data_IF_947090759519
#
_entry.id   IF_947090759519
#
_cell.length_a   1.000
_cell.length_b   1.000
_cell.length_c   1.000
_cell.angle_alpha   90.00
_cell.angle_beta   90.00
_cell.angle_gamma   90.00
#
_symmetry.space_group_name_H-M   'P 1'
#
loop_
_entity.id
_entity.type
_entity.pdbx_description
1 polymer ?
#
# COMPACT_ATOMS: atom_id res chain seq x y z
N UNK A 1 -15.38 -25.99 -32.20
CA UNK A 1 -14.03 -25.16 -31.50
C UNK A 1 -13.14 -25.88 -30.80
N UNK A 2 -12.02 -25.06 -30.66
CA UNK A 2 -11.14 -26.02 -30.12
C UNK A 2 -10.51 -25.59 -28.71
N UNK A 3 -10.62 -26.94 -27.90
CA UNK A 3 -11.01 -26.67 -26.43
C UNK A 3 -9.73 -27.22 -26.09
N UNK A 4 -9.11 -26.75 -24.95
CA UNK A 4 -8.07 -27.60 -24.11
C UNK A 4 -8.03 -27.22 -22.93
N UNK A 5 -8.12 -28.75 -21.92
CA UNK A 5 -8.34 -28.74 -20.13
C UNK A 5 -6.44 -28.85 -19.94
N UNK A 6 -6.12 -28.13 -19.06
CA UNK A 6 -4.87 -28.31 -18.49
C UNK A 6 -4.90 -27.63 -17.28
N UNK A 7 -6.24 -27.72 -16.58
CA UNK A 7 -7.14 -27.46 -14.83
C UNK A 7 -6.64 -28.46 -13.95
N UNK A 8 -6.19 -28.86 -13.32
CA UNK A 8 -6.47 -30.04 -12.02
C UNK A 8 -7.59 -29.33 -11.44
N UNK A 9 -8.49 -30.80 -12.00
CA UNK A 9 -9.78 -30.17 -11.34
C UNK A 9 -9.92 -31.24 -10.26
N UNK A 10 -10.19 -30.97 -8.59
CA UNK A 10 -11.05 -31.42 -7.90
C UNK A 10 -12.33 -31.37 -7.67
N UNK A 11 -12.81 -32.53 -7.52
CA UNK A 11 -14.09 -32.63 -7.33
C UNK A 11 -15.13 -32.70 -8.74
N UNK A 12 -14.77 -32.83 -9.92
CA UNK A 12 -15.25 -32.91 -11.13
C UNK A 12 -14.45 -33.50 -12.32
N UNK A 13 -14.95 -33.17 -13.30
CA UNK A 13 -14.45 -33.52 -14.84
C UNK A 13 -13.44 -32.50 -15.67
N UNK A 14 -12.56 -33.07 -16.34
CA UNK A 14 -11.73 -31.81 -16.73
C UNK A 14 -12.58 -31.07 -18.22
N UNK A 15 -13.39 -31.87 -18.85
CA UNK A 15 -13.81 -31.60 -19.76
C UNK A 15 -15.35 -31.35 -20.23
N UNK A 16 -16.38 -32.22 -19.51
CA UNK A 16 -17.48 -32.38 -19.22
C UNK A 16 -17.92 -32.67 -17.71
N UNK A 17 -19.03 -31.77 -17.49
CA UNK A 17 -19.48 -32.38 -16.32
C UNK A 17 -20.19 -34.19 -16.32
N UNK A 18 -20.88 -34.32 -17.13
CA UNK A 18 -21.20 -35.16 -17.37
C UNK A 18 -21.35 -36.37 -18.64
N UNK A 19 -20.99 -37.53 -18.82
CA UNK A 19 -20.82 -38.58 -19.61
C UNK A 19 -22.20 -38.58 -20.88
N UNK A 20 -21.91 -38.18 -21.88
CA UNK A 20 -22.53 -38.57 -22.96
C UNK A 20 -22.15 -38.86 -24.13
N UNK A 21 -22.86 -39.87 -25.01
CA UNK A 21 -22.33 -40.27 -26.22
C UNK A 21 -21.98 -39.37 -27.19
N UNK A 22 -22.80 -38.16 -27.50
CA UNK A 22 -22.64 -36.81 -28.57
C UNK A 22 -22.22 -36.20 -28.04
N UNK A 23 -21.18 -36.12 -27.87
CA UNK A 23 -20.31 -34.69 -27.80
C UNK A 23 -20.01 -34.22 -29.03
N UNK A 24 -20.73 -32.68 -29.12
CA UNK A 24 -21.16 -31.88 -29.98
C UNK A 24 -19.43 -31.38 -30.86
N UNK A 25 -18.62 -31.32 -30.05
CA UNK A 25 -17.01 -31.00 -30.05
C UNK A 25 -15.95 -31.61 -30.66
N UNK A 26 -15.60 -31.55 -31.98
CA UNK A 26 -14.80 -32.26 -32.63
C UNK A 26 -13.18 -32.07 -32.19
N UNK A 27 -12.85 -30.95 -31.48
CA UNK A 27 -11.53 -30.74 -31.24
C UNK A 27 -11.12 -30.33 -29.53
N UNK A 28 -11.58 -31.39 -28.90
CA UNK A 28 -11.78 -31.44 -27.31
C UNK A 28 -10.15 -32.10 -26.71
N UNK A 29 -9.31 -31.32 -26.00
CA UNK A 29 -8.06 -31.93 -25.62
C UNK A 29 -7.80 -31.94 -23.97
N UNK A 30 -7.13 -32.96 -23.62
CA UNK A 30 -6.88 -33.23 -21.86
C UNK A 30 -5.67 -33.58 -21.49
N UNK A 31 -5.47 -32.66 -20.74
CA UNK A 31 -3.70 -33.20 -20.15
C UNK A 31 -3.86 -34.13 -19.89
N UNK A 32 -2.99 -35.33 -19.60
CA UNK A 32 -2.72 -36.70 -19.08
C UNK A 32 -3.07 -36.72 -17.75
N UNK A 33 -2.37 -35.75 -17.24
CA UNK A 33 -2.39 -35.70 -15.42
C UNK A 33 -4.08 -35.10 -14.78
N UNK A 34 -4.90 -35.13 -16.04
CA UNK A 34 -6.57 -35.02 -15.46
C UNK A 34 -7.25 -36.24 -14.59
N UNK A 35 -7.84 -35.61 -13.74
CA UNK A 35 -8.13 -36.55 -12.62
C UNK A 35 -9.94 -36.84 -13.98
N UNK A 36 -10.22 -38.16 -13.96
CA UNK A 36 -11.84 -38.27 -14.72
C UNK A 36 -12.24 -39.05 -13.65
N UNK A 37 -13.77 -38.71 -13.65
CA UNK A 37 -14.49 -39.37 -12.30
C UNK A 37 -16.24 -39.36 -13.17
N UNK A 38 -16.83 -40.46 -12.80
CA UNK A 38 -18.59 -40.93 -13.19
C UNK A 38 -19.17 -40.97 -11.86
N UNK A 39 -20.26 -40.51 -11.99
CA UNK A 39 -21.30 -40.43 -10.97
C UNK A 39 -21.65 -42.06 -11.28
N UNK A 40 -21.74 -43.01 -10.47
CA UNK A 40 -22.16 -43.86 -10.50
C UNK A 40 -23.69 -44.77 -9.07
N UNK A 41 -24.50 -44.88 -9.82
CA UNK A 41 -25.62 -45.45 -8.47
C UNK A 41 -24.61 -46.60 -7.59
N UNK A 42 -24.80 -46.44 -6.63
CA UNK A 42 -24.64 -47.61 -5.34
C UNK A 42 -25.48 -47.52 -4.76
N UNK A 43 -26.41 -48.36 -4.73
CA UNK A 43 -27.48 -48.86 -4.22
C UNK A 43 -28.83 -47.51 -4.28
N UNK A 44 -28.85 -46.95 -3.26
CA UNK A 44 -29.81 -45.63 -3.51
C UNK A 44 -29.39 -44.27 -3.57
N UNK A 45 -27.97 -44.55 -3.48
CA UNK A 45 -27.47 -43.07 -3.73
C UNK A 45 -26.41 -43.03 -4.81
N UNK A 46 -26.30 -41.69 -5.58
CA UNK A 46 -25.47 -41.49 -6.45
C UNK A 46 -23.97 -41.27 -5.76
N UNK A 47 -23.40 -42.01 -6.32
CA UNK A 47 -21.89 -41.52 -6.05
C UNK A 47 -20.49 -41.29 -7.16
N UNK A 48 -19.68 -40.56 -6.74
CA UNK A 48 -18.39 -40.05 -7.75
C UNK A 48 -17.21 -41.24 -7.50
N UNK A 49 -17.40 -41.72 -8.96
CA UNK A 49 -15.45 -42.60 -8.38
C UNK A 49 -14.72 -42.04 -9.71
N UNK A 50 -14.05 -42.66 -9.49
CA UNK A 50 -12.13 -42.61 -10.16
C UNK A 50 -13.36 -43.65 -11.43
N UNK A 51 -12.66 -43.28 -12.99
CA UNK A 51 -13.32 -43.17 -13.93
C UNK A 51 -11.56 -43.27 -15.13
N UNK A 52 -11.60 -44.17 -15.73
CA UNK A 52 -10.55 -44.25 -16.79
C UNK A 52 -11.13 -43.82 -18.39
N UNK A 53 -12.39 -43.36 -18.25
CA UNK A 53 -12.89 -43.68 -19.38
C UNK A 53 -12.72 -41.60 -19.51
N UNK A 54 -11.77 -41.64 -20.69
CA UNK A 54 -10.96 -40.10 -20.58
C UNK A 54 -12.17 -39.42 -22.07
N UNK A 55 -12.40 -38.06 -21.50
CA UNK A 55 -12.87 -37.69 -22.37
C UNK A 55 -12.02 -36.30 -23.51
N UNK A 56 -12.34 -36.78 -24.86
CA UNK A 56 -11.75 -35.63 -25.54
C UNK A 56 -9.87 -36.10 -26.15
N UNK A 57 -8.91 -35.86 -26.43
CA UNK A 57 -8.10 -36.19 -27.31
C UNK A 57 -6.72 -36.20 -26.16
N UNK A 58 -6.36 -37.23 -25.43
CA UNK A 58 -5.16 -36.84 -24.41
C UNK A 58 -3.71 -36.44 -25.02
N UNK A 59 -3.72 -35.47 -23.96
CA UNK A 59 -2.51 -35.19 -24.86
C UNK A 59 -1.06 -34.91 -23.30
N UNK A 60 0.00 -35.28 -23.46
CA UNK A 60 1.10 -35.79 -22.86
C UNK A 60 1.45 -33.58 -22.95
N UNK A 61 2.24 -33.83 -21.82
CA UNK A 61 2.49 -31.93 -21.23
C UNK A 61 2.99 -31.11 -22.19
N UNK A 62 3.65 -31.62 -22.75
CA UNK A 62 4.87 -30.67 -24.19
C UNK A 62 3.78 -30.46 -25.29
N UNK A 63 3.10 -31.33 -25.72
CA UNK A 63 1.75 -30.75 -26.66
C UNK A 63 0.69 -30.30 -25.59
N UNK A 64 0.66 -30.40 -24.89
CA UNK A 64 -0.25 -29.04 -24.09
C UNK A 64 0.37 -27.90 -23.80
N UNK A 65 1.34 -27.93 -23.95
CA UNK A 65 2.09 -26.39 -23.86
C UNK A 65 1.92 -25.93 -25.18
N UNK A 66 2.25 -26.44 -26.15
CA UNK A 66 2.16 -26.18 -27.84
C UNK A 66 0.76 -25.22 -28.12
N UNK A 67 0.19 -26.31 -27.60
CA UNK A 67 -1.48 -26.01 -27.71
C UNK A 67 -1.98 -25.08 -27.28
N UNK A 68 -1.61 -24.64 -25.67
CA UNK A 68 -2.18 -23.16 -25.35
C UNK A 68 -1.17 -22.63 -25.57
N UNK A 69 -0.20 -22.36 -26.48
CA UNK A 69 0.27 -21.24 -26.92
C UNK A 69 -0.44 -21.06 -28.17
N UNK A 70 -0.64 -21.74 -28.84
CA UNK A 70 -1.80 -21.92 -29.68
C UNK A 70 -3.09 -21.13 -29.87
N UNK A 71 -3.94 -21.41 -28.63
CA UNK A 71 -5.00 -20.43 -28.10
C UNK A 71 -5.21 -19.74 -27.36
N UNK A 72 -4.03 -18.82 -26.66
CA UNK A 72 -3.89 -17.68 -26.06
C UNK A 72 -3.07 -17.12 -26.30
N UNK A 73 -3.99 -15.66 -27.40
CA UNK A 73 -3.05 -14.43 -27.47
C UNK A 73 -2.67 -13.53 -25.53
N UNK A 74 -1.54 -13.41 -25.26
CA UNK A 74 -1.17 -12.39 -24.82
C UNK A 74 -1.16 -10.72 -25.10
N UNK A 75 -2.23 -10.15 -24.59
CA UNK A 75 -1.65 -8.59 -24.50
C UNK A 75 -1.58 -8.57 -23.32
N UNK A 76 -0.16 -8.11 -22.81
CA UNK A 76 0.47 -7.55 -21.43
C UNK A 76 0.45 -6.05 -22.35
N UNK A 77 -0.39 -5.38 -22.01
CA UNK A 77 0.22 -3.54 -21.39
C UNK A 77 1.12 -3.65 -19.94
N UNK A 78 2.43 -3.07 -20.21
CA UNK A 78 3.18 -2.94 -19.54
C UNK A 78 3.15 -1.49 -19.04
N UNK A 79 2.22 -1.50 -17.38
CA UNK A 79 2.14 -0.56 -16.64
C UNK A 79 3.38 0.13 -15.93
N UNK A 80 4.07 1.16 -16.92
CA UNK A 80 5.35 1.53 -15.44
C UNK A 80 5.11 2.07 -14.30
N UNK A 81 6.15 1.07 -13.56
CA UNK A 81 6.25 1.35 -12.25
C UNK A 81 6.07 3.01 -11.67
N UNK A 82 5.15 3.48 -11.08
CA UNK A 82 4.94 4.43 -10.36
C UNK A 82 6.18 5.13 -9.64
N UNK A 83 6.83 5.86 -10.08
CA UNK A 83 7.71 6.01 -9.32
C UNK A 83 7.58 7.90 -8.69
N UNK A 84 7.52 7.97 -7.41
CA UNK A 84 7.20 8.92 -6.56
C UNK A 84 7.98 9.89 -6.32
N UNK A 85 9.25 9.48 -6.54
CA UNK A 85 10.54 10.60 -6.65
C UNK A 85 9.96 11.48 -7.60
N UNK A 86 10.32 12.91 -6.16
CA UNK A 86 9.53 14.00 -7.45
C UNK A 86 10.76 14.18 -8.09
N UNK A 87 10.23 14.59 -9.65
CA UNK A 87 10.67 14.88 -10.93
C UNK A 87 11.88 16.03 -11.10
N UNK A 88 12.31 16.29 -9.96
CA UNK A 88 13.36 17.38 -9.66
C UNK A 88 14.95 16.53 -9.23
N UNK A 89 15.96 16.63 -9.55
CA UNK A 89 16.92 16.53 -9.16
C UNK A 89 17.18 17.43 -8.35
N UNK A 90 17.22 17.84 -7.11
CA UNK A 90 17.78 19.20 -6.98
C UNK A 90 19.37 19.31 -6.82
N UNK A 91 19.60 20.51 -7.38
CA UNK A 91 21.19 20.87 -8.04
C UNK A 91 21.66 21.54 -7.10
N UNK A 92 22.62 21.36 -6.37
CA UNK A 92 23.47 21.77 -5.57
C UNK A 92 24.78 22.29 -5.74
N UNK A 93 25.38 22.26 -6.99
CA UNK A 93 26.94 22.45 -7.37
C UNK A 93 26.68 24.27 -7.68
N UNK A 94 25.58 24.95 -7.74
CA UNK A 94 25.56 26.70 -7.91
C UNK A 94 25.43 27.06 -6.62
N UNK A 95 25.52 26.44 -5.42
CA UNK A 95 25.09 26.94 -4.47
C UNK A 95 26.45 27.34 -3.99
N UNK A 96 25.97 28.53 -2.92
CA UNK A 96 27.70 29.08 -2.41
C UNK A 96 27.98 28.47 -1.32
N UNK A 97 29.22 27.64 -1.23
CA UNK A 97 29.41 26.95 -0.13
C UNK A 97 29.36 25.22 -0.26
N UNK A 98 29.14 25.03 -1.61
CA UNK A 98 29.00 23.91 -1.85
C UNK A 98 30.23 23.09 -2.16
N UNK A 99 30.20 21.61 -1.71
CA UNK A 99 31.79 21.22 -1.70
C UNK A 99 30.94 19.72 -2.59
N UNK A 100 32.26 19.14 -3.06
CA UNK A 100 31.83 17.75 -4.17
C UNK A 100 31.75 16.70 -3.57
N UNK A 101 32.94 16.77 -2.48
CA UNK A 101 32.54 15.21 -1.29
C UNK A 101 31.61 15.65 -0.60
N UNK A 102 30.35 16.38 -0.74
CA UNK A 102 29.85 16.49 0.23
C UNK A 102 27.87 16.10 -1.01
N UNK A 103 28.14 15.77 -1.57
CA UNK A 103 27.57 15.71 -2.85
C UNK A 103 25.85 15.08 -2.36
N UNK A 104 26.48 13.68 -1.40
CA UNK A 104 25.56 12.50 -0.56
C UNK A 104 25.18 13.60 0.40
N UNK A 105 25.91 14.26 0.91
CA UNK A 105 25.48 14.79 2.43
C UNK A 105 24.54 15.63 2.18
N UNK A 106 24.57 16.43 1.27
CA UNK A 106 23.13 17.06 0.52
C UNK A 106 22.40 16.32 0.40
N UNK A 107 22.06 15.54 -0.27
CA UNK A 107 20.84 14.46 -0.47
C UNK A 107 20.25 14.32 1.03
N UNK A 108 21.38 13.59 2.23
CA UNK A 108 20.90 13.13 3.24
C UNK A 108 20.14 14.91 4.30
N UNK A 109 20.39 15.88 3.87
CA UNK A 109 20.35 16.68 4.92
C UNK A 109 19.33 17.39 4.22
N UNK A 110 18.83 17.35 2.74
CA UNK A 110 17.23 17.42 2.34
C UNK A 110 16.36 16.34 2.49
N UNK A 111 16.60 15.18 2.79
CA UNK A 111 15.71 13.87 3.74
C UNK A 111 15.28 14.48 5.10
N UNK A 112 16.79 16.00 6.01
CA UNK A 112 16.02 16.47 7.53
C UNK A 112 15.67 17.63 7.60
N UNK A 113 15.51 17.91 6.39
CA UNK A 113 14.60 19.05 6.20
C UNK A 113 14.16 19.91 4.42
N UNK A 114 13.09 18.66 4.39
CA UNK A 114 12.24 18.67 2.58
C UNK A 114 11.49 19.87 2.52
N UNK A 115 10.91 20.87 3.44
CA UNK A 115 10.72 21.80 3.02
C UNK A 115 11.71 23.49 3.12
N UNK A 116 13.14 23.04 3.36
CA UNK A 116 14.43 24.26 3.01
C UNK A 116 14.40 24.62 1.69
N UNK A 117 14.97 25.54 1.86
CA UNK A 117 15.62 26.00 0.31
C UNK A 117 16.93 25.20 0.50
N UNK A 118 17.88 24.73 -1.19
CA UNK A 118 19.26 24.32 -1.32
C UNK A 118 20.39 24.95 -0.40
N UNK A 119 20.25 26.26 -0.03
CA UNK A 119 21.24 27.79 0.06
C UNK A 119 21.25 26.85 2.26
N UNK A 120 20.09 27.00 2.36
CA UNK A 120 20.05 25.99 4.10
C UNK A 120 20.73 24.30 3.97
N UNK A 121 20.23 24.18 2.78
CA UNK A 121 20.45 22.18 2.31
C UNK A 121 22.42 22.29 2.74
N UNK A 122 22.86 23.15 2.26
CA UNK A 122 24.27 23.28 1.96
C UNK A 122 25.04 23.84 3.14
N UNK A 123 24.31 24.66 3.95
CA UNK A 123 24.91 25.19 5.29
C UNK A 123 24.81 24.37 6.29
N UNK A 124 23.81 23.68 6.18
CA UNK A 124 23.61 22.60 7.17
C UNK A 124 24.27 21.32 6.93
N UNK A 125 24.77 20.76 5.39
CA UNK A 125 25.20 19.90 4.67
C UNK A 125 26.79 19.99 5.37
N UNK A 126 27.14 20.76 5.64
CA UNK A 126 28.84 21.59 5.72
C UNK A 126 29.06 21.65 7.37
N UNK A 127 28.31 21.16 8.04
CA UNK A 127 28.28 20.60 9.68
C UNK A 127 28.60 19.28 10.12
N UNK A 128 27.91 18.65 9.12
CA UNK A 128 28.07 17.07 8.97
C UNK A 128 29.01 16.41 9.42
N UNK A 129 29.62 16.10 10.46
CA UNK A 129 30.88 15.54 10.67
C UNK A 129 31.20 14.38 9.87
N UNK A 130 32.48 14.22 9.32
CA UNK A 130 33.15 13.23 8.76
C UNK A 130 33.11 11.51 9.16
N UNK A 131 32.81 11.41 9.94
CA UNK A 131 32.68 10.13 10.83
C UNK A 131 31.68 9.88 10.91
N UNK A 132 30.07 10.93 10.43
CA UNK A 132 29.07 10.27 10.84
C UNK A 132 28.62 9.14 9.62
N UNK A 133 27.72 8.77 9.69
CA UNK A 133 26.44 7.89 8.86
C UNK A 133 26.10 8.78 8.05
N UNK A 134 25.62 10.18 8.58
CA UNK A 134 25.03 11.20 6.90
C UNK A 134 26.11 11.77 6.35
N UNK A 135 27.29 11.29 6.43
CA UNK A 135 28.24 11.73 5.45
C UNK A 135 28.65 10.52 4.59
N UNK A 136 28.93 9.33 5.55
CA UNK A 136 29.38 8.12 4.81
C UNK A 136 28.52 6.93 3.99
N UNK A 137 26.60 7.13 4.28
CA UNK A 137 25.93 6.31 3.29
C UNK A 137 24.77 7.61 3.02
N UNK A 138 24.36 6.59 2.17
CA UNK A 138 22.71 7.45 1.92
C UNK A 138 21.64 6.57 2.77
N UNK A 139 21.04 8.06 3.42
CA UNK A 139 19.87 7.68 3.84
C UNK A 139 18.64 8.04 3.07
N UNK A 140 17.92 6.78 3.62
CA UNK A 140 16.25 6.36 2.90
C UNK A 140 15.29 7.00 3.06
N UNK A 141 15.41 7.03 4.88
CA UNK A 141 14.20 7.72 5.74
C UNK A 141 14.72 7.74 7.38
N UNK A 142 13.54 8.90 7.38
CA UNK A 142 13.58 9.26 8.57
C UNK A 142 12.20 9.36 9.61
N UNK A 143 12.13 8.71 10.87
CA UNK A 143 11.01 8.69 11.54
C UNK A 143 11.02 9.11 12.78
N UNK A 144 10.05 10.11 13.12
CA UNK A 144 10.25 10.60 14.25
C UNK A 144 9.40 9.87 15.37
N UNK A 145 10.41 9.80 16.75
CA UNK A 145 9.92 8.80 17.88
C UNK A 145 9.27 9.92 18.90
N UNK A 146 8.64 9.13 19.85
CA UNK A 146 9.03 9.46 20.81
C UNK A 146 9.00 8.08 22.06
N UNK A 147 9.80 8.17 22.55
CA UNK A 147 11.12 7.35 23.23
C UNK A 147 11.27 6.07 22.38
N UNK A 148 10.47 5.01 22.59
CA UNK A 148 10.98 4.17 21.48
C UNK A 148 9.16 3.11 20.39
N UNK A 149 8.40 4.67 20.25
CA UNK A 149 7.66 4.41 20.09
C UNK A 149 7.18 5.59 18.71
N UNK A 150 6.59 5.38 17.38
CA UNK A 150 7.16 5.92 15.83
C UNK A 150 5.58 6.95 16.40
N UNK A 151 6.13 7.91 15.71
CA UNK A 151 4.95 9.14 16.19
C UNK A 151 4.30 9.69 14.92
N UNK A 152 2.85 9.39 14.37
CA UNK A 152 2.28 9.35 12.69
C UNK A 152 2.01 10.47 12.79
N UNK A 153 1.30 10.60 13.65
CA UNK A 153 0.53 12.10 14.06
C UNK A 153 1.45 13.54 14.48
N UNK A 154 2.05 14.22 13.67
CA UNK A 154 3.22 15.11 14.33
C UNK A 154 2.49 16.52 14.65
N UNK A 155 1.13 16.70 14.01
CA UNK A 155 0.01 17.56 14.94
C UNK A 155 0.14 18.22 16.03
N UNK A 156 -0.71 16.92 16.93
CA UNK A 156 -1.40 16.22 17.84
C UNK A 156 0.07 16.28 18.79
N UNK A 157 1.45 15.92 18.39
CA UNK A 157 2.66 14.60 19.48
C UNK A 157 3.66 15.91 19.47
N UNK A 158 3.84 16.35 18.44
CA UNK A 158 5.00 17.28 17.82
C UNK A 158 6.12 17.60 18.88
N UNK A 159 4.93 18.34 20.23
CA UNK A 159 6.22 18.30 21.21
C UNK A 159 6.68 17.42 22.28
N UNK A 160 6.16 16.29 22.01
CA UNK A 160 6.48 14.77 22.79
C UNK A 160 7.69 14.30 22.13
N UNK A 161 7.91 14.61 20.96
CA UNK A 161 8.74 13.82 19.80
C UNK A 161 10.02 13.86 20.60
N UNK A 162 10.99 13.18 21.26
CA UNK A 162 12.28 13.60 21.39
C UNK A 162 13.43 12.62 20.88
N UNK A 163 12.93 11.60 20.10
CA UNK A 163 13.79 11.16 18.92
C UNK A 163 13.39 10.58 17.79
N UNK A 164 14.60 10.50 16.85
CA UNK A 164 14.83 10.30 15.47
C UNK A 164 15.19 9.01 14.70
N UNK A 165 14.77 8.34 14.10
CA UNK A 165 14.83 6.86 13.79
C UNK A 165 15.73 7.61 12.19
N UNK A 166 17.16 7.44 12.17
CA UNK A 166 17.33 7.02 10.96
C UNK A 166 17.57 5.68 9.80
N UNK A 167 17.15 5.64 8.87
CA UNK A 167 17.09 4.20 8.30
C UNK A 167 18.28 4.79 7.13
N UNK A 168 19.97 4.16 6.81
CA UNK A 168 20.17 3.85 5.82
C UNK A 168 20.50 2.72 4.88
N UNK A 169 21.07 3.09 3.83
CA UNK A 169 21.32 1.89 2.73
C UNK A 169 22.23 0.50 3.37
N UNK A 170 21.99 -0.54 3.33
CA UNK A 170 22.48 -1.55 4.03
C UNK A 170 21.92 -1.96 5.54
N UNK A 171 20.62 -1.68 5.57
CA UNK A 171 20.09 -2.31 6.25
C UNK A 171 20.28 -1.90 7.55
N UNK A 172 21.39 -0.44 7.74
CA UNK A 172 21.79 0.75 8.93
C UNK A 172 20.87 1.21 9.78
N UNK A 173 20.95 1.39 10.80
CA UNK A 173 20.08 2.34 11.29
C UNK A 173 20.40 2.99 12.70
N UNK A 174 19.86 3.88 13.01
CA UNK A 174 20.67 4.82 14.00
C UNK A 174 19.59 5.94 14.54
N UNK A 175 19.43 5.98 15.92
CA UNK A 175 18.68 6.43 16.89
C UNK A 175 19.27 8.11 17.12
N UNK A 176 18.55 9.35 16.81
CA UNK A 176 19.10 10.65 17.49
C UNK A 176 18.25 10.88 18.73
N UNK A 177 18.97 11.70 19.60
CA UNK A 177 17.79 12.28 20.33
C UNK A 177 18.03 13.66 19.69
N UNK A 178 16.44 14.35 19.98
CA UNK A 178 16.32 15.53 19.38
C UNK A 178 15.56 15.90 20.49
N UNK A 179 15.61 17.59 19.94
CA UNK A 179 14.30 18.65 20.95
C UNK A 179 13.30 19.03 20.49
N UNK A 180 12.45 19.72 20.87
CA UNK A 180 11.64 20.28 19.75
C UNK A 180 11.90 22.20 20.32
N UNK A 181 11.60 22.92 18.97
CA UNK A 181 12.25 23.79 19.08
C UNK A 181 11.02 24.85 18.94
N UNK A 182 10.79 25.23 18.15
CA UNK A 182 9.41 25.90 17.79
C UNK A 182 9.02 25.42 16.71
N UNK A 183 7.17 26.20 16.16
CA UNK A 183 6.92 25.92 15.18
C UNK A 183 7.56 26.95 13.69
N UNK A 184 8.10 26.81 12.96
CA UNK A 184 8.69 27.78 11.85
C UNK A 184 7.28 27.64 10.95
N UNK A 185 6.49 29.02 9.93
CA UNK A 185 5.56 28.98 9.02
C UNK A 185 5.17 27.51 9.55
N UNK A 186 4.60 27.01 8.92
CA UNK A 186 3.78 25.68 9.06
C UNK A 186 4.74 23.98 9.38
N UNK A 187 5.78 24.57 9.86
CA UNK A 187 6.52 23.31 10.25
C UNK A 187 7.05 23.44 11.31
N UNK A 188 6.84 21.82 11.94
CA UNK A 188 7.48 21.73 13.74
C UNK A 188 9.07 21.55 13.41
N UNK A 189 9.79 22.52 14.20
CA UNK A 189 11.52 22.02 14.00
C UNK A 189 12.14 21.44 15.36
N UNK A 190 12.97 20.97 15.23
CA UNK A 190 13.70 20.23 16.55
C UNK A 190 15.29 20.23 16.15
N UNK A 191 15.94 20.28 17.45
CA UNK A 191 17.30 20.59 17.37
C UNK A 191 17.50 19.36 17.58
N UNK A 192 19.02 18.52 16.62
CA UNK A 192 19.52 17.40 16.95
C UNK A 192 20.82 17.30 18.15
N UNK A 193 20.55 17.01 18.64
CA UNK A 193 21.80 17.24 19.87
C UNK A 193 22.53 16.67 19.07
N UNK A 194 23.94 17.50 20.31
CA UNK A 194 25.08 17.81 20.32
C UNK A 194 25.82 18.08 18.39
N UNK A 195 25.06 18.07 17.34
CA UNK A 195 25.47 17.86 15.61
C UNK A 195 24.92 19.46 15.52
N UNK A 196 24.25 20.21 15.74
CA UNK A 196 24.41 21.88 15.57
C UNK A 196 22.99 21.28 14.39
N UNK A 197 22.93 20.53 14.13
CA UNK A 197 21.60 20.07 12.84
C UNK A 197 20.34 20.33 13.49
N UNK A 198 19.88 20.42 12.31
CA UNK A 198 17.99 20.78 12.47
C UNK A 198 17.20 19.43 11.82
N UNK A 199 16.38 19.59 12.01
CA UNK A 199 15.14 18.73 11.83
C UNK A 199 13.39 19.03 11.54
N UNK A 200 12.86 18.59 10.61
CA UNK A 200 11.69 19.03 10.02
C UNK A 200 11.08 17.98 9.64
N UNK A 201 9.90 17.23 10.59
CA UNK A 201 8.74 16.56 9.80
C UNK A 201 8.31 16.36 8.31
N UNK A 202 8.51 15.82 7.05
CA UNK A 202 7.91 15.78 6.09
C UNK A 202 6.06 15.83 6.10
N UNK A 203 5.93 16.74 6.80
CA UNK A 203 4.87 17.14 6.57
C UNK A 203 4.57 18.10 7.51
N UNK A 204 3.14 18.76 6.77
CA UNK A 204 2.92 20.31 7.57
C UNK A 204 2.03 20.53 8.59
N UNK A 205 1.98 21.51 9.31
CA UNK A 205 1.09 21.52 10.50
C UNK A 205 0.26 22.10 9.92
N UNK A 206 -1.51 22.12 10.63
CA UNK A 206 -2.26 22.14 9.64
C UNK A 206 -3.75 21.64 11.08
N UNK A 207 -4.47 22.07 11.40
CA UNK A 207 -5.61 21.92 11.64
C UNK A 207 -6.57 20.84 11.15
N UNK A 208 -6.82 20.04 11.90
CA UNK A 208 -7.71 19.01 10.92
C UNK A 208 -9.45 19.08 11.33
N UNK A 209 -9.51 19.66 12.54
CA UNK A 209 -10.41 19.88 13.40
C UNK A 209 -12.00 20.34 12.40
N UNK A 210 -11.99 20.95 11.47
CA UNK A 210 -13.11 20.91 10.64
C UNK A 210 -13.45 19.82 9.66
N UNK A 211 -12.18 19.11 9.43
CA UNK A 211 -12.81 17.86 8.37
C UNK A 211 -13.05 16.98 9.31
N UNK A 212 -12.40 16.63 10.32
CA UNK A 212 -12.92 15.59 11.19
C UNK A 212 -14.05 15.73 11.94
N UNK A 213 -14.53 16.70 12.29
CA UNK A 213 -15.70 16.97 13.19
C UNK A 213 -17.00 17.01 12.23
N UNK A 214 -16.66 17.06 10.91
CA UNK A 214 -17.66 17.53 10.15
C UNK A 214 -18.27 16.12 9.13
N UNK A 215 -17.62 14.93 9.50
CA UNK A 215 -17.60 13.93 9.07
C UNK A 215 -17.70 12.64 9.84
N UNK A 216 -17.20 13.01 11.23
CA UNK A 216 -16.97 11.45 11.98
C UNK A 216 -18.76 11.29 12.26
N UNK A 217 -19.69 11.92 12.41
CA UNK A 217 -20.55 11.40 12.62
C UNK A 217 -21.27 10.27 11.48
N UNK A 218 -21.31 10.81 10.04
CA UNK A 218 -21.29 9.61 9.30
C UNK A 218 -20.08 8.73 9.08
N UNK A 219 -19.17 9.16 9.57
CA UNK A 219 -18.26 7.79 9.48
C UNK A 219 -18.54 6.67 10.67
N UNK A 220 -19.24 6.94 11.97
CA UNK A 220 -19.81 6.50 13.04
C UNK A 220 -21.27 5.80 12.53
N UNK A 221 -21.98 6.33 11.33
CA UNK A 221 -22.99 5.47 11.19
C UNK A 221 -23.23 4.19 10.17
N UNK A 222 -21.76 4.16 9.75
CA UNK A 222 -21.53 3.06 9.10
C UNK A 222 -21.66 1.47 9.58
N UNK A 223 -22.35 0.60 9.20
CA UNK A 223 -22.72 -0.55 10.16
C UNK A 223 -21.78 -1.51 9.09
N UNK A 224 -21.13 -2.61 9.93
CA UNK A 224 -19.88 -3.51 8.93
C UNK A 224 -20.90 -4.50 8.29
N UNK A 225 -22.41 -4.95 8.85
CA UNK A 225 -23.00 -5.73 8.07
C UNK A 225 -24.48 -5.32 6.86
N UNK A 226 -24.22 -3.97 6.77
CA UNK A 226 -25.05 -3.42 5.95
C UNK A 226 -25.30 -3.60 4.59
N UNK A 227 -25.95 -3.61 4.21
CA UNK A 227 -26.36 -3.44 2.54
C UNK A 227 -25.33 -2.74 2.16
N UNK A 228 -24.76 -1.03 2.08
CA UNK A 228 -24.24 -0.57 1.64
C UNK A 228 -22.68 -0.99 1.21
N UNK A 229 -21.76 -1.75 2.64
CA UNK A 229 -20.96 -2.50 2.43
C UNK A 229 -20.99 -3.44 1.64
N UNK A 230 -22.04 -4.56 1.59
CA UNK A 230 -22.01 -5.58 1.11
C UNK A 230 -21.86 -4.82 -0.33
N UNK A 231 -22.81 -4.36 -1.14
CA UNK A 231 -22.87 -3.63 -2.67
C UNK A 231 -21.36 -2.76 -2.53
N UNK A 232 -20.76 -2.51 -1.15
CA UNK A 232 -18.95 -2.39 -2.27
C UNK A 232 -18.34 -3.48 -2.39
N UNK A 233 -18.45 -4.17 -1.39
CA UNK A 233 -17.98 -5.30 -1.21
C UNK A 233 -18.02 -6.42 -2.78
N UNK A 234 -18.99 -6.50 -3.40
CA UNK A 234 -19.61 -7.16 -4.26
C UNK A 234 -20.07 -8.20 -4.01
N UNK A 235 -20.71 -8.46 -2.76
CA UNK A 235 -21.24 -9.33 -1.89
C UNK A 235 -22.59 -9.34 -2.05
N UNK A 236 -23.46 -10.56 -2.56
CA UNK A 236 -24.86 -10.53 -2.37
C UNK A 236 -25.49 -10.58 -0.54
N UNK A 237 -26.19 -9.77 -0.38
CA UNK A 237 -27.51 -9.89 0.39
C UNK A 237 -27.46 -10.99 1.21
N UNK A 238 -28.16 -12.18 0.72
CA UNK A 238 -28.16 -13.42 1.00
C UNK A 238 -26.75 -14.03 1.79
N UNK A 239 -25.74 -13.52 1.50
CA UNK A 239 -24.13 -13.95 2.12
C UNK A 239 -23.76 -13.26 3.49
N UNK A 240 -23.26 -13.54 3.86
CA UNK A 240 -23.00 -13.49 5.66
C UNK A 240 -21.25 -13.10 5.60
N UNK A 241 -21.13 -11.73 6.10
CA UNK A 241 -19.49 -11.13 5.72
C UNK A 241 -19.21 -12.04 6.70
N UNK A 242 -19.30 -13.14 7.42
CA UNK A 242 -18.26 -13.95 8.22
C UNK A 242 -16.79 -14.70 7.55
N UNK A 243 -16.75 -14.30 6.73
CA UNK A 243 -15.72 -15.00 5.58
C UNK A 243 -14.54 -13.85 5.19
N UNK A 244 -14.88 -12.71 5.85
CA UNK A 244 -14.04 -11.63 5.88
C UNK A 244 -12.90 -11.54 7.01
N UNK A 245 -13.38 -12.23 8.24
CA UNK A 245 -12.92 -12.34 9.36
C UNK A 245 -12.55 -10.13 9.92
N UNK A 246 -13.29 -9.85 9.82
CA UNK A 246 -13.18 -8.04 10.01
C UNK A 246 -14.19 -7.43 10.88
N UNK A 247 -14.85 -8.07 11.02
CA UNK A 247 -16.08 -7.48 12.60
C UNK A 247 -15.63 -7.47 13.75
N UNK A 248 -14.44 -7.62 14.26
CA UNK A 248 -13.57 -7.43 15.40
C UNK A 248 -13.10 -5.87 15.03
N UNK A 249 -12.54 -6.31 13.95
CA UNK A 249 -11.36 -4.80 13.75
C UNK A 249 -11.97 -3.42 13.27
N UNK A 250 -13.30 -3.88 12.33
CA UNK A 250 -14.31 -2.86 12.13
C UNK A 250 -14.73 -2.00 13.35
N UNK A 251 -14.74 -3.16 14.57
CA UNK A 251 -15.39 -2.19 15.52
C UNK A 251 -14.39 -1.73 16.48
N UNK A 252 -13.19 -1.78 16.77
CA UNK A 252 -12.06 -1.48 17.23
C UNK A 252 -11.24 -0.11 16.33
N UNK A 253 -11.34 0.13 14.77
CA UNK A 253 -11.33 1.11 14.15
C UNK A 253 -12.42 1.95 14.18
N UNK A 254 -14.15 1.45 14.17
CA UNK A 254 -14.87 2.44 14.38
C UNK A 254 -14.78 3.23 15.77
N UNK A 255 -14.11 2.61 17.03
CA UNK A 255 -13.67 3.27 18.33
C UNK A 255 -12.56 4.01 18.33
N UNK A 256 -12.20 4.11 17.42
CA UNK A 256 -10.40 4.85 17.35
C UNK A 256 -10.52 6.03 16.11
N UNK A 257 -11.71 5.85 15.29
CA UNK A 257 -12.01 6.49 14.18
C UNK A 257 -11.12 7.88 14.03
N UNK A 258 -11.57 8.64 14.92
CA UNK A 258 -11.26 10.28 15.09
C UNK A 258 -9.49 10.21 14.97
N UNK A 259 -9.35 9.54 15.67
CA UNK A 259 -7.47 9.55 15.83
C UNK A 259 -6.67 9.00 14.78
N UNK A 260 -7.33 7.62 14.10
CA UNK A 260 -6.96 7.33 12.80
C UNK A 260 -7.59 8.25 11.22
N UNK A 261 -8.41 8.59 11.09
CA UNK A 261 -9.09 9.77 10.63
C UNK A 261 -7.55 11.43 10.59
N UNK A 262 -7.30 11.67 11.51
CA UNK A 262 -6.02 12.34 11.84
C UNK A 262 -5.13 12.41 11.28
N UNK A 263 -4.73 11.12 11.72
CA UNK A 263 -3.50 10.71 11.42
C UNK A 263 -3.62 10.41 10.01
N UNK A 264 -4.39 9.92 9.22
CA UNK A 264 -4.62 10.01 7.40
C UNK A 264 -4.53 11.26 7.07
N UNK A 265 -5.24 12.25 7.63
CA UNK A 265 -5.34 13.50 7.06
C UNK A 265 -3.94 14.05 7.06
N UNK A 266 -3.04 13.96 8.14
CA UNK A 266 -1.66 14.68 8.47
C UNK A 266 -0.65 14.13 6.99
N UNK A 267 -1.36 12.69 6.92
CA UNK A 267 -0.28 12.00 6.00
C UNK A 267 -0.33 12.24 4.64
N UNK A 268 -1.60 13.27 3.89
CA UNK A 268 -1.80 13.90 2.45
C UNK A 268 -1.40 15.84 2.75
N UNK A 269 0.16 15.57 2.08
CA UNK A 269 0.46 16.84 2.02
C UNK A 269 -0.04 18.13 1.32
N UNK A 270 -0.90 17.53 0.03
CA UNK A 270 -2.28 19.02 -0.90
C UNK A 270 -2.95 19.31 0.49
N UNK A 271 -3.51 18.70 1.13
CA UNK A 271 -4.07 19.27 2.35
C UNK A 271 -3.67 20.56 3.65
N UNK A 272 -2.27 20.13 3.69
CA UNK A 272 -1.83 20.79 4.70
C UNK A 272 -1.29 22.41 3.78
N UNK A 273 -0.94 22.24 2.71
CA UNK A 273 -0.53 22.90 1.88
C UNK A 273 -1.48 23.89 2.00
N UNK A 274 -2.85 23.75 2.25
CA UNK A 274 -3.96 24.59 1.51
C UNK A 274 -4.67 24.92 2.77
N UNK A 275 -4.93 26.27 3.73
CA UNK A 275 -5.83 26.72 4.73
C UNK A 275 -7.30 27.31 3.63
N UNK A 276 -7.59 26.70 2.71
CA UNK A 276 -8.76 27.30 2.02
C UNK A 276 -9.99 26.38 2.38
N UNK A 277 -10.94 27.18 2.77
CA UNK A 277 -12.51 26.30 2.85
C UNK A 277 -12.70 25.52 1.61
N UNK A 278 -12.27 25.75 0.28
CA UNK A 278 -12.85 25.06 -0.94
C UNK A 278 -12.10 23.60 -0.71
N UNK A 279 -10.92 23.31 -0.13
CA UNK A 279 -10.32 22.30 -0.55
C UNK A 279 -10.64 21.13 0.72
N UNK A 280 -10.88 22.22 2.33
CA UNK A 280 -11.65 21.49 3.00
C UNK A 280 -12.86 20.80 2.92
N UNK A 281 -13.93 21.57 2.35
CA UNK A 281 -14.83 20.85 1.99
C UNK A 281 -15.17 19.96 0.65
N UNK A 282 -13.88 20.13 -0.39
CA UNK A 282 -13.62 18.90 -1.43
C UNK A 282 -13.40 17.51 -0.36
N UNK A 283 -12.28 17.32 0.40
CA UNK A 283 -11.54 16.33 1.34
C UNK A 283 -13.31 15.87 1.90
N UNK A 284 -14.26 16.75 2.73
CA UNK A 284 -15.12 16.50 3.27
C UNK A 284 -16.12 15.64 2.59
N UNK A 285 -16.40 16.04 1.34
CA UNK A 285 -17.79 15.42 0.33
C UNK A 285 -16.91 14.29 0.07
N UNK A 286 -15.78 14.09 -0.07
CA UNK A 286 -14.71 12.85 -0.76
C UNK A 286 -14.94 11.73 0.38
N UNK A 287 -14.88 11.91 1.65
CA UNK A 287 -14.92 11.35 2.45
C UNK A 287 -16.21 10.42 2.63
N UNK A 288 -17.22 11.39 2.57
CA UNK A 288 -18.51 11.21 2.43
C UNK A 288 -19.09 10.49 1.80
N UNK A 289 -18.85 10.70 0.62
CA UNK A 289 -18.90 9.71 -0.22
C UNK A 289 -18.48 8.20 -0.52
N UNK A 290 -16.95 8.25 0.05
CA UNK A 290 -16.40 7.51 0.01
C UNK A 290 -16.90 6.62 1.59
N UNK A 291 -17.40 6.81 2.26
CA UNK A 291 -17.46 6.18 4.20
C UNK A 291 -17.50 4.92 4.29
N UNK A 292 -18.23 4.64 3.20
CA UNK A 292 -18.29 2.80 3.34
C UNK A 292 -16.89 2.04 2.63
N UNK A 293 -16.16 2.65 1.90
CA UNK A 293 -15.10 1.88 1.23
C UNK A 293 -13.75 2.08 2.14
#
# INVERSE_FOLDING_TARGET
SYVLSDVNVTNGNAISGDNFDNMKEDHAYSSKGNKVVNVVQVDDELVTKDSDVQRGTVLDADKVKEKKAELVSKHSTKVEDFDFTSRYTTIYNEVTGYQKSREQVYKNIEKLLPFYNRETIVKYGNLVDESSELFTKELLSVVPMKNNEVITDINKNKQEINKLLLHFEGNKSQVLNIAYKNDFSKVAEYSIEYQGLLYTPNTLLHDYSNIVDNVLTDLNSVQYDSNAIKKILDISDKVKNTELYLDEQFVKTKANIKDTLSKLLSADAAIAENSNSIIDNYVIQKIKQNKEA
#
